data_IF_991005161414
#
_entry.id   IF_991005161414
#
_cell.length_a   1.000
_cell.length_b   1.000
_cell.length_c   1.000
_cell.angle_alpha   90.00
_cell.angle_beta   90.00
_cell.angle_gamma   90.00
#
_symmetry.space_group_name_H-M   'P 1'
#
loop_
_entity.id
_entity.type
_entity.pdbx_description
1 polymer ?
#
# COMPACT_ATOMS: atom_id res chain seq x y z
N UNK A 1 12.38 11.95 20.21
CA UNK A 1 11.69 10.70 19.54
C UNK A 1 13.04 10.28 19.42
N UNK A 2 13.38 8.51 19.41
CA UNK A 2 14.07 7.63 19.18
C UNK A 2 14.48 7.31 17.75
N UNK A 3 15.95 7.43 17.37
CA UNK A 3 16.23 7.49 16.25
C UNK A 3 16.73 6.09 15.95
N UNK A 4 16.81 4.55 15.77
CA UNK A 4 17.44 3.40 15.87
C UNK A 4 18.51 3.57 14.80
N UNK A 5 20.06 3.07 13.94
CA UNK A 5 20.32 2.76 12.99
C UNK A 5 21.06 1.68 12.93
N UNK A 6 20.58 0.70 12.31
CA UNK A 6 21.40 -0.45 11.73
C UNK A 6 23.41 -0.09 11.62
N UNK A 7 24.00 -0.84 12.46
CA UNK A 7 25.80 -0.57 12.14
C UNK A 7 26.22 -0.77 11.00
N UNK A 8 25.60 -1.87 10.00
CA UNK A 8 25.92 -1.56 8.61
C UNK A 8 25.46 -0.67 7.39
N UNK A 9 24.42 0.24 8.32
CA UNK A 9 23.86 1.47 7.53
C UNK A 9 24.72 2.67 7.53
N UNK A 10 25.27 2.61 9.21
CA UNK A 10 25.61 4.00 9.34
C UNK A 10 26.53 4.81 8.30
N UNK A 11 26.37 5.56 8.51
CA UNK A 11 27.78 6.77 7.19
C UNK A 11 28.14 7.33 7.86
N UNK A 12 29.55 7.77 7.97
CA UNK A 12 30.43 9.25 8.82
C UNK A 12 29.36 10.44 8.24
N UNK A 13 28.97 10.52 6.97
CA UNK A 13 28.86 11.55 6.46
C UNK A 13 26.75 12.08 6.95
N UNK A 14 26.41 10.99 7.44
CA UNK A 14 25.26 11.55 8.21
C UNK A 14 25.05 12.20 9.53
N UNK A 15 26.51 12.58 9.79
CA UNK A 15 26.72 12.98 11.39
C UNK A 15 26.08 14.44 11.84
N UNK A 16 25.88 15.17 10.92
CA UNK A 16 25.40 16.62 10.39
C UNK A 16 23.60 16.74 10.99
N UNK A 17 23.02 15.41 10.37
CA UNK A 17 21.71 15.45 9.73
C UNK A 17 21.26 15.10 11.84
N UNK A 18 22.55 14.02 12.13
CA UNK A 18 21.96 13.15 13.38
C UNK A 18 22.50 14.29 14.49
N UNK A 19 23.38 15.34 14.28
CA UNK A 19 23.66 16.59 15.64
C UNK A 19 22.08 17.17 15.71
N UNK A 20 21.81 17.57 14.04
CA UNK A 20 20.54 18.33 14.39
C UNK A 20 19.08 17.77 14.63
N UNK A 21 18.97 16.51 14.12
CA UNK A 21 18.10 15.28 15.10
C UNK A 21 18.30 15.77 16.79
N UNK A 22 19.53 15.58 17.21
CA UNK A 22 19.56 15.63 18.57
C UNK A 22 19.66 17.00 19.20
N UNK A 23 19.80 18.03 18.10
CA UNK A 23 19.46 19.53 19.15
C UNK A 23 17.92 19.52 19.04
N UNK A 24 17.41 19.12 17.96
CA UNK A 24 15.93 18.66 18.31
C UNK A 24 15.19 18.35 19.62
N UNK A 25 15.75 17.77 20.56
CA UNK A 25 15.47 17.03 21.16
C UNK A 25 14.94 15.85 20.93
N UNK A 26 15.66 15.31 20.15
CA UNK A 26 15.03 13.92 19.63
C UNK A 26 16.81 12.93 19.90
N UNK A 27 16.84 11.45 20.13
CA UNK A 27 17.57 11.30 20.51
C UNK A 27 17.76 9.87 19.01
N UNK A 28 18.96 9.43 19.37
CA UNK A 28 19.52 7.94 18.17
C UNK A 28 20.43 7.25 18.90
N UNK A 29 20.41 6.10 18.20
CA UNK A 29 21.03 4.88 19.09
C UNK A 29 21.18 4.02 18.06
N UNK A 30 22.31 3.60 18.15
CA UNK A 30 23.28 2.58 17.16
C UNK A 30 23.12 1.01 17.22
N UNK A 31 22.10 0.22 16.33
CA UNK A 31 22.50 -1.11 16.70
C UNK A 31 23.13 -1.81 15.64
N UNK A 32 24.01 -2.46 16.47
CA UNK A 32 24.84 -3.46 15.95
C UNK A 32 24.59 -4.97 15.75
N UNK A 33 25.08 -5.35 15.00
CA UNK A 33 24.82 -6.87 14.29
C UNK A 33 25.68 -7.80 15.48
N UNK A 34 25.87 -8.68 15.27
CA UNK A 34 26.03 -9.97 15.60
C UNK A 34 27.82 -9.94 14.88
N UNK A 35 28.55 -9.29 15.92
CA UNK A 35 30.36 -9.40 15.51
C UNK A 35 30.45 -7.97 15.34
N UNK A 36 29.67 -6.97 14.66
CA UNK A 36 29.71 -5.55 14.73
C UNK A 36 30.65 -4.77 15.99
N UNK A 37 31.68 -3.74 15.59
CA UNK A 37 32.41 -3.18 16.63
C UNK A 37 31.89 -1.62 16.04
N UNK A 38 31.73 -0.87 17.44
CA UNK A 38 31.21 0.48 17.46
C UNK A 38 32.30 1.27 16.41
N UNK A 39 32.14 2.20 15.39
CA UNK A 39 32.68 2.76 14.76
C UNK A 39 33.60 4.02 15.68
N UNK A 40 35.19 3.46 15.58
CA UNK A 40 35.17 4.73 16.64
C UNK A 40 36.07 6.10 16.39
N UNK A 41 35.18 7.45 16.41
CA UNK A 41 35.46 8.44 16.02
C UNK A 41 34.46 9.48 14.64
N UNK A 42 32.82 9.66 15.93
CA UNK A 42 31.73 10.07 15.30
C UNK A 42 31.78 11.35 16.17
N UNK A 43 31.53 12.37 14.94
CA UNK A 43 31.27 14.14 15.85
C UNK A 43 30.02 13.87 16.88
N UNK A 44 29.26 13.07 16.18
CA UNK A 44 28.06 12.91 16.65
C UNK A 44 27.76 11.22 17.39
N UNK A 45 28.19 11.10 18.64
CA UNK A 45 28.00 9.92 19.33
C UNK A 45 26.39 9.42 19.24
N UNK A 46 26.15 7.97 19.52
CA UNK A 46 24.78 7.69 19.07
C UNK A 46 24.54 7.69 20.83
N UNK A 47 23.42 8.17 20.93
CA UNK A 47 22.78 8.32 22.43
C UNK A 47 23.02 7.12 23.25
N UNK A 48 23.06 5.79 22.54
CA UNK A 48 22.90 4.98 22.65
C UNK A 48 23.63 3.29 21.71
N UNK A 49 23.95 2.34 22.38
CA UNK A 49 24.72 1.30 21.67
C UNK A 49 23.68 0.09 21.83
N UNK A 50 22.97 -0.23 21.00
CA UNK A 50 21.92 -1.78 21.21
C UNK A 50 22.56 -2.79 20.78
N UNK A 51 21.88 -4.08 20.93
CA UNK A 51 21.95 -4.84 20.01
C UNK A 51 21.29 -6.03 19.72
N UNK A 52 20.76 -6.71 18.99
CA UNK A 52 19.23 -7.73 18.30
C UNK A 52 19.01 -8.29 19.73
N UNK A 53 20.44 -9.36 19.99
CA UNK A 53 19.50 -10.14 21.09
C UNK A 53 19.10 -9.51 22.47
N UNK A 54 19.85 -8.12 22.82
CA UNK A 54 19.54 -7.06 24.22
C UNK A 54 17.83 -7.08 23.71
N UNK A 55 17.82 -6.35 22.54
CA UNK A 55 16.03 -5.88 22.22
C UNK A 55 15.47 -7.11 22.40
N UNK A 56 15.81 -8.21 21.90
CA UNK A 56 14.40 -9.45 21.96
C UNK A 56 14.33 -9.85 23.48
N UNK A 57 15.22 -9.72 24.12
CA UNK A 57 15.56 -10.70 25.93
C UNK A 57 14.47 -9.30 26.56
N UNK A 58 14.60 -8.04 26.43
CA UNK A 58 13.93 -7.05 26.75
C UNK A 58 12.24 -6.79 25.94
N UNK A 59 12.12 -7.09 25.02
CA UNK A 59 10.94 -7.45 24.86
C UNK A 59 9.97 -8.85 25.26
N UNK A 60 11.34 -9.84 25.83
CA UNK A 60 10.68 -11.07 25.98
C UNK A 60 10.44 -10.82 27.88
N UNK A 61 10.35 -9.64 28.06
CA UNK A 61 10.04 -9.41 29.53
C UNK A 61 11.61 -9.91 30.72
N UNK A 62 12.52 -10.60 30.15
CA UNK A 62 13.88 -10.59 30.25
C UNK A 62 14.71 -9.56 31.51
N UNK A 63 14.57 -8.37 30.57
CA UNK A 63 15.80 -7.20 31.09
C UNK A 63 15.08 -5.82 30.35
N UNK A 64 15.15 -4.85 31.42
CA UNK A 64 15.11 -3.54 31.05
C UNK A 64 15.57 -3.03 29.67
N UNK A 65 15.08 -2.66 29.23
CA UNK A 65 15.44 -1.85 27.74
C UNK A 65 14.95 -0.64 27.81
N UNK A 66 15.47 0.77 27.97
CA UNK A 66 15.32 2.06 27.77
C UNK A 66 14.60 2.25 26.87
N UNK A 67 14.99 1.61 25.13
CA UNK A 67 14.05 1.98 24.15
C UNK A 67 12.80 1.01 24.18
N UNK A 68 12.54 0.12 25.47
CA UNK A 68 11.07 -0.31 25.63
C UNK A 68 10.23 0.49 26.64
N UNK A 69 10.95 1.35 27.62
CA UNK A 69 10.49 1.99 28.82
C UNK A 69 9.83 3.37 28.57
N UNK A 70 10.47 4.10 27.30
CA UNK A 70 9.42 4.88 27.09
C UNK A 70 8.63 5.01 26.10
N UNK A 71 7.88 6.11 25.95
CA UNK A 71 6.23 6.42 24.95
C UNK A 71 7.10 5.85 23.62
N UNK A 72 6.63 4.24 23.25
CA UNK A 72 6.82 4.07 21.57
C UNK A 72 6.47 5.21 20.60
N UNK A 73 5.65 5.66 20.98
CA UNK A 73 4.83 7.03 20.15
C UNK A 73 5.81 7.67 19.48
N UNK A 74 7.19 7.88 20.00
CA UNK A 74 8.04 8.42 19.97
C UNK A 74 9.13 8.33 18.78
N UNK A 75 9.65 6.54 18.89
CA UNK A 75 10.65 6.11 18.28
C UNK A 75 10.57 6.18 16.65
N UNK A 76 11.75 5.76 16.16
CA UNK A 76 11.91 5.45 14.73
C UNK A 76 12.35 4.54 14.70
N UNK A 77 13.00 3.62 13.76
CA UNK A 77 13.79 2.56 13.20
C UNK A 77 14.14 2.80 12.26
N UNK A 78 15.70 2.40 11.66
CA UNK A 78 16.25 1.90 10.67
C UNK A 78 17.20 0.97 10.49
N UNK A 79 16.53 -0.44 9.68
CA UNK A 79 17.22 -1.46 9.66
C UNK A 79 17.63 -1.68 8.23
N UNK A 80 18.83 -1.86 8.13
CA UNK A 80 18.67 -3.07 6.20
C UNK A 80 19.61 -4.21 6.53
N UNK A 81 19.51 -5.22 7.16
CA UNK A 81 19.37 -6.74 6.58
C UNK A 81 18.46 -7.84 6.60
N UNK A 82 18.26 -8.54 6.64
CA UNK A 82 17.31 -9.83 5.78
C UNK A 82 17.02 -10.64 6.57
N UNK A 83 17.22 -10.18 7.68
CA UNK A 83 16.26 -10.80 8.88
C UNK A 83 15.82 -10.19 10.30
N UNK A 84 14.89 -9.03 9.64
CA UNK A 84 13.99 -8.47 10.31
C UNK A 84 14.38 -8.38 11.75
N UNK A 85 14.22 -6.74 12.39
CA UNK A 85 13.87 -6.20 13.54
C UNK A 85 12.78 -5.32 13.62
N UNK A 86 12.10 -5.49 14.60
CA UNK A 86 10.34 -4.73 14.93
C UNK A 86 10.47 -4.51 15.66
N UNK A 87 10.40 -2.85 15.84
CA UNK A 87 9.74 -2.63 16.98
C UNK A 87 8.13 -1.99 16.78
N UNK A 88 7.28 -1.87 17.57
CA UNK A 88 5.83 -1.38 17.77
C UNK A 88 5.79 -0.19 18.27
N UNK A 89 4.77 0.44 17.87
CA UNK A 89 3.66 1.63 18.81
C UNK A 89 2.11 0.90 18.18
N UNK A 90 1.67 1.84 19.42
CA UNK A 90 -0.08 1.80 19.00
C UNK A 90 -0.90 2.07 18.52
N UNK A 91 0.33 3.47 17.48
CA UNK A 91 -0.69 3.68 16.58
C UNK A 91 0.30 4.14 14.88
N UNK A 92 0.86 2.89 14.76
CA UNK A 92 1.59 2.38 13.62
C UNK A 92 3.07 1.92 13.50
N UNK A 93 3.40 1.16 12.33
CA UNK A 93 4.33 0.68 12.15
C UNK A 93 5.25 0.90 11.11
N UNK A 94 6.52 1.24 11.30
CA UNK A 94 6.85 1.65 9.82
C UNK A 94 8.50 0.78 10.12
N UNK A 95 8.20 -0.55 8.98
CA UNK A 95 9.33 -1.36 8.53
C UNK A 95 9.90 -0.59 7.59
N UNK A 96 11.37 -0.71 7.31
CA UNK A 96 11.89 -0.57 6.11
C UNK A 96 12.48 -2.05 5.45
N UNK A 97 11.86 -2.81 4.83
CA UNK A 97 12.12 -3.67 3.99
C UNK A 97 12.30 -3.67 2.50
N UNK A 98 13.19 -4.37 1.80
CA UNK A 98 13.34 -4.13 0.33
C UNK A 98 12.06 -4.18 -0.03
N UNK A 99 10.84 -4.15 0.37
CA UNK A 99 9.65 -4.04 -0.75
C UNK A 99 8.65 -3.99 -0.05
N UNK A 100 9.30 -2.77 1.11
CA UNK A 100 8.26 -1.72 2.01
C UNK A 100 8.89 -0.34 2.79
N UNK A 101 8.73 0.50 1.84
CA UNK A 101 8.59 1.79 2.11
C UNK A 101 9.60 2.73 0.63
N UNK A 102 8.48 2.32 -0.56
CA UNK A 102 8.93 3.13 -1.64
C UNK A 102 10.52 3.43 -2.69
N UNK A 103 11.84 2.92 -1.67
CA UNK A 103 12.59 2.91 -1.81
C UNK A 103 13.76 2.42 -1.15
N UNK A 104 14.32 1.09 -1.14
CA UNK A 104 15.67 0.58 -0.20
C UNK A 104 15.89 2.00 0.27
N UNK A 105 16.80 2.23 1.19
CA UNK A 105 17.53 3.29 1.23
C UNK A 105 19.20 3.10 0.96
N UNK A 106 19.37 3.37 -0.36
CA UNK A 106 20.87 3.76 -0.15
C UNK A 106 22.23 3.97 0.71
N UNK A 107 22.99 3.37 0.06
CA UNK A 107 24.58 3.99 0.99
C UNK A 107 24.77 5.83 0.49
N UNK A 108 24.34 6.10 -0.31
CA UNK A 108 24.12 7.53 -1.41
C UNK A 108 23.18 8.35 -0.94
N UNK A 109 22.06 7.81 -0.24
CA UNK A 109 20.91 8.91 0.33
C UNK A 109 20.80 9.89 1.12
N UNK A 110 20.49 10.62 1.08
CA UNK A 110 20.47 11.76 2.30
C UNK A 110 19.23 11.57 3.47
N UNK A 111 20.04 11.18 3.95
CA UNK A 111 19.27 11.06 5.44
C UNK A 111 18.08 11.82 5.94
N UNK A 112 18.75 13.47 6.06
CA UNK A 112 17.62 14.27 6.55
C UNK A 112 16.53 13.91 5.63
N UNK A 113 16.52 14.39 4.23
CA UNK A 113 14.97 14.15 2.93
C UNK A 113 14.58 13.14 3.43
N UNK A 114 15.47 11.43 3.94
CA UNK A 114 14.49 10.71 4.26
C UNK A 114 13.61 10.56 5.41
N UNK A 115 14.28 10.82 6.61
CA UNK A 115 13.74 11.18 7.69
C UNK A 115 12.48 12.08 7.44
N UNK A 116 12.70 13.42 7.02
CA UNK A 116 11.43 14.22 6.74
C UNK A 116 10.38 14.04 5.58
N UNK A 117 10.42 12.88 4.63
CA UNK A 117 9.53 12.16 3.93
C UNK A 117 8.82 11.64 5.04
N UNK A 118 9.78 10.46 5.87
CA UNK A 118 8.82 9.69 6.90
C UNK A 118 8.31 10.14 7.37
N UNK A 119 8.06 11.25 8.20
CA UNK A 119 7.85 12.19 9.37
C UNK A 119 6.81 12.63 8.65
N UNK A 120 6.42 13.06 7.40
CA UNK A 120 5.28 13.86 6.87
C UNK A 120 4.18 12.78 6.47
N UNK A 121 4.59 11.72 6.51
CA UNK A 121 3.24 10.94 6.01
C UNK A 121 3.28 10.02 7.10
N UNK A 122 1.77 10.76 8.23
CA UNK A 122 0.73 9.53 8.91
C UNK A 122 -0.35 9.30 7.93
N UNK A 123 0.14 8.03 7.64
CA UNK A 123 -0.86 7.55 6.55
C UNK A 123 -1.79 6.74 7.68
N UNK A 124 -3.40 7.60 7.55
CA UNK A 124 -4.17 6.47 8.71
C UNK A 124 -5.60 6.07 7.24
N UNK A 125 -5.96 5.44 7.95
CA UNK A 125 -7.25 4.94 7.46
C UNK A 125 -8.30 5.48 7.57
N UNK A 126 -9.16 6.29 7.08
CA UNK A 126 -9.66 7.18 6.97
C UNK A 126 -11.50 6.57 7.14
N UNK A 127 -12.55 7.02 8.27
CA UNK A 127 -13.39 6.74 7.87
C UNK A 127 -14.39 6.87 6.62
N UNK A 128 -14.89 5.77 6.07
CA UNK A 128 -15.85 5.94 5.08
C UNK A 128 -17.40 5.24 5.42
N UNK A 129 -17.48 5.93 4.74
CA UNK A 129 -19.38 5.83 5.12
C UNK A 129 -20.15 6.00 3.96
N UNK A 130 -21.45 5.13 3.84
CA UNK A 130 -22.58 5.59 3.04
C UNK A 130 -23.56 6.08 3.84
N UNK A 131 -24.85 6.72 3.15
CA UNK A 131 -25.70 7.22 4.38
C UNK A 131 -27.03 6.39 4.58
N UNK A 132 -26.58 4.75 4.08
CA UNK A 132 -28.26 3.83 4.24
C UNK A 132 -28.99 4.17 3.38
N UNK A 133 -30.22 3.16 3.08
CA UNK A 133 -31.59 4.08 2.96
C UNK A 133 -32.81 3.57 4.12
N UNK A 134 -33.43 3.86 3.48
CA UNK A 134 -34.99 3.64 4.16
C UNK A 134 -35.40 2.15 4.75
N UNK A 135 -34.96 1.11 3.52
CA UNK A 135 -34.67 -0.32 3.85
C UNK A 135 -33.22 -0.94 4.30
N UNK A 136 -32.16 0.14 4.20
CA UNK A 136 -31.09 -0.50 4.72
C UNK A 136 -30.03 0.29 5.52
N UNK A 137 -29.65 0.05 7.04
CA UNK A 137 -28.69 0.08 8.08
C UNK A 137 -27.57 1.39 7.61
N UNK A 138 -26.94 2.33 7.55
CA UNK A 138 -25.95 2.89 7.77
C UNK A 138 -24.67 2.04 7.74
N UNK A 139 -23.91 1.79 6.59
CA UNK A 139 -23.01 1.13 6.72
C UNK A 139 -21.23 1.82 6.84
N UNK A 140 -20.59 1.49 7.72
CA UNK A 140 -19.46 2.28 8.20
C UNK A 140 -18.03 1.66 8.14
N UNK A 141 -17.15 1.85 7.25
CA UNK A 141 -15.86 1.23 7.39
C UNK A 141 -14.99 2.17 8.25
N UNK A 142 -14.12 1.26 9.29
CA UNK A 142 -13.11 2.21 10.33
C UNK A 142 -12.70 1.66 10.69
N UNK A 143 -10.73 2.24 11.09
CA UNK A 143 -9.51 1.49 11.27
C UNK A 143 -10.27 0.68 12.06
N UNK A 144 -9.84 -0.88 11.57
CA UNK A 144 -9.75 -2.13 13.06
C UNK A 144 -9.17 -1.69 14.44
N UNK A 145 -9.86 -1.94 15.37
CA UNK A 145 -9.22 -1.57 16.67
C UNK A 145 -9.04 -2.85 16.86
N UNK A 146 -8.30 -2.98 18.52
CA UNK A 146 -7.83 -4.05 19.33
C UNK A 146 -9.24 -4.78 19.83
N UNK A 147 -10.05 -4.48 19.94
CA UNK A 147 -11.23 -4.76 20.58
C UNK A 147 -12.06 -5.88 19.33
N UNK A 148 -11.58 -5.35 17.79
CA UNK A 148 -11.86 -6.50 17.05
C UNK A 148 -11.66 -8.07 16.89
N UNK A 149 -10.43 -8.09 17.99
CA UNK A 149 -9.70 -9.59 18.02
C UNK A 149 -10.81 -10.52 18.12
N UNK A 150 -11.76 -10.56 18.86
CA UNK A 150 -12.78 -11.66 19.14
C UNK A 150 -13.95 -11.80 18.10
N UNK A 151 -13.95 -11.00 17.06
CA UNK A 151 -15.30 -11.08 16.36
C UNK A 151 -14.24 -11.57 15.01
N UNK A 152 -13.03 -11.35 14.71
CA UNK A 152 -12.17 -11.88 13.69
C UNK A 152 -12.16 -13.24 13.83
N UNK A 153 -11.75 -13.57 15.31
CA UNK A 153 -11.33 -14.91 16.08
C UNK A 153 -12.17 -15.82 15.58
N UNK A 154 -13.83 -15.26 16.39
CA UNK A 154 -15.39 -15.76 16.05
C UNK A 154 -15.45 -16.10 14.53
N UNK A 155 -15.37 -15.16 13.89
CA UNK A 155 -15.81 -15.37 11.93
C UNK A 155 -14.82 -16.03 11.27
N UNK A 156 -13.37 -16.54 11.38
CA UNK A 156 -12.62 -16.61 10.80
C UNK A 156 -12.21 -18.26 10.94
N UNK A 157 -12.75 -18.59 12.40
CA UNK A 157 -12.75 -20.06 12.68
C UNK A 157 -14.29 -20.76 11.68
N UNK A 158 -15.01 -20.36 11.63
CA UNK A 158 -16.05 -20.79 10.46
C UNK A 158 -14.94 -21.37 9.20
N UNK A 159 -16.13 -22.25 9.02
CA UNK A 159 -15.27 -23.32 7.88
C UNK A 159 -15.52 -22.85 6.44
N UNK A 160 -16.86 -22.32 6.30
CA UNK A 160 -17.47 -21.73 5.17
C UNK A 160 -16.77 -20.06 5.04
N UNK A 161 -16.18 -19.59 6.08
CA UNK A 161 -15.17 -18.49 5.88
C UNK A 161 -13.94 -18.89 5.09
N UNK A 162 -13.09 -19.51 5.74
CA UNK A 162 -11.93 -20.17 5.01
C UNK A 162 -12.06 -21.11 3.73
N UNK A 163 -13.23 -22.08 3.75
CA UNK A 163 -13.27 -22.37 2.22
C UNK A 163 -12.60 -21.50 0.87
N UNK A 164 -13.32 -20.20 1.06
CA UNK A 164 -13.05 -19.48 0.20
C UNK A 164 -12.18 -18.51 -0.24
N UNK A 165 -11.67 -17.99 1.27
CA UNK A 165 -10.27 -17.24 1.49
C UNK A 165 -9.49 -17.64 1.24
N UNK A 166 -8.46 -17.44 0.38
CA UNK A 166 -7.36 -17.76 0.19
C UNK A 166 -6.37 -17.82 1.23
N UNK A 167 -6.52 -16.65 2.47
CA UNK A 167 -5.08 -16.51 3.22
C UNK A 167 -5.69 -16.62 4.92
N UNK A 168 -6.89 -17.65 4.94
CA UNK A 168 -7.66 -18.13 6.60
C UNK A 168 -7.95 -19.23 6.37
N UNK A 169 -6.58 -20.09 7.05
CA UNK A 169 -6.36 -21.25 7.59
C UNK A 169 -7.63 -21.99 8.60
N UNK A 170 -8.07 -23.09 7.65
CA UNK A 170 -8.92 -23.99 8.98
C UNK A 170 -8.06 -25.64 9.04
N UNK A 171 -8.24 -25.35 10.84
CA UNK A 171 -9.15 -24.76 11.67
C UNK A 171 -7.94 -23.49 12.15
N UNK A 172 -8.61 -22.50 12.39
CA UNK A 172 -8.28 -21.17 12.55
C UNK A 172 -7.12 -20.93 14.08
N UNK A 173 -5.88 -20.87 13.93
CA UNK A 173 -5.22 -20.33 15.19
C UNK A 173 -6.05 -19.56 15.83
N UNK A 174 -5.63 -19.65 17.23
CA UNK A 174 -6.25 -18.57 18.24
C UNK A 174 -5.25 -16.89 17.89
N UNK A 175 -3.94 -17.13 17.79
CA UNK A 175 -3.29 -15.82 17.93
C UNK A 175 -3.39 -15.75 16.53
N UNK A 176 -3.86 -15.97 15.49
CA UNK A 176 -3.86 -15.54 13.78
C UNK A 176 -4.73 -14.03 13.89
N UNK A 177 -5.61 -13.87 15.00
CA UNK A 177 -6.90 -12.73 14.76
C UNK A 177 -5.80 -11.60 15.18
N UNK A 178 -5.15 -11.76 16.50
CA UNK A 178 -4.19 -10.80 17.02
C UNK A 178 -2.83 -10.51 15.79
N UNK A 179 -2.50 -11.29 15.33
CA UNK A 179 -1.38 -11.03 14.27
C UNK A 179 -1.44 -10.82 12.96
N UNK A 180 -2.97 -10.82 12.36
CA UNK A 180 -3.50 -10.09 11.01
C UNK A 180 -4.05 -8.84 11.75
N UNK A 181 -4.56 -8.14 12.96
CA UNK A 181 -4.93 -6.69 13.20
C UNK A 181 -3.77 -6.32 13.02
N UNK A 182 -2.80 -6.68 14.35
CA UNK A 182 -1.37 -6.41 13.99
C UNK A 182 -0.44 -6.32 12.57
N UNK A 183 -0.72 -7.05 11.50
CA UNK A 183 -0.24 -6.77 10.25
C UNK A 183 -1.09 -6.21 9.10
N UNK A 184 -2.20 -5.78 9.66
CA UNK A 184 -2.91 -4.76 9.27
C UNK A 184 -3.03 -3.49 9.33
N UNK A 185 -2.27 -3.18 10.51
CA UNK A 185 -1.99 -1.53 11.22
C UNK A 185 -0.62 -1.52 10.37
N UNK A 186 0.28 -2.20 10.59
CA UNK A 186 1.39 -2.21 10.01
C UNK A 186 1.95 -1.95 8.44
N UNK A 187 0.88 -3.13 7.71
CA UNK A 187 0.19 -2.30 6.30
C UNK A 187 -0.01 -1.35 5.92
N UNK A 188 -0.16 -0.57 6.68
CA UNK A 188 -1.08 1.09 7.46
C UNK A 188 0.06 1.82 7.10
N UNK A 189 0.66 1.68 8.25
CA UNK A 189 1.35 2.25 8.16
C UNK A 189 2.93 2.77 7.42
N UNK A 190 2.48 1.37 6.60
CA UNK A 190 3.83 2.13 5.74
C UNK A 190 3.57 1.73 4.11
N UNK A 191 2.19 2.32 4.35
CA UNK A 191 1.47 2.44 2.48
C UNK A 191 1.01 1.56 1.88
N UNK A 192 1.69 0.18 2.60
CA UNK A 192 1.31 -1.23 1.90
C UNK A 192 -0.19 -1.81 1.72
N UNK A 193 -1.03 -0.95 2.52
CA UNK A 193 -2.57 -1.01 2.34
C UNK A 193 -3.21 -0.19 3.32
N UNK A 194 -4.32 -0.51 3.21
CA UNK A 194 -5.65 -0.32 4.42
C UNK A 194 -6.49 -1.32 4.56
N UNK A 195 -6.75 -1.53 5.33
CA UNK A 195 -7.75 -2.65 5.70
C UNK A 195 -8.82 -1.66 6.91
N UNK A 196 -10.13 -1.59 6.65
CA UNK A 196 -11.23 -1.40 7.23
C UNK A 196 -12.45 -2.63 7.39
N UNK A 197 -12.40 -2.01 9.02
CA UNK A 197 -13.31 -2.88 9.43
C UNK A 197 -15.08 -2.65 9.24
N UNK A 198 -15.51 -3.31 8.35
CA UNK A 198 -16.96 -3.06 8.32
C UNK A 198 -18.06 -3.37 9.45
N UNK A 199 -18.70 -2.04 9.89
CA UNK A 199 -19.64 -2.16 11.28
C UNK A 199 -21.03 -1.51 10.63
N UNK A 200 -22.29 -1.73 11.09
CA UNK A 200 -23.51 -1.91 11.25
C UNK A 200 -23.93 -0.65 12.87
N UNK A 201 -23.65 0.86 12.85
CA UNK A 201 -23.24 1.11 14.17
C UNK A 201 -25.55 1.39 14.03
N UNK A 202 -25.92 1.14 15.13
CA UNK A 202 -26.65 1.35 16.03
C UNK A 202 -26.81 2.46 17.14
N UNK A 203 -27.14 3.70 16.65
CA UNK A 203 -26.55 4.94 18.27
C UNK A 203 -25.71 5.55 17.88
N UNK A 204 -24.86 5.52 19.05
CA UNK A 204 -23.87 5.93 19.52
C UNK A 204 -22.39 5.42 19.81
N UNK A 205 -23.00 3.98 20.26
CA UNK A 205 -22.01 2.83 20.30
C UNK A 205 -21.15 2.65 19.15
N UNK A 206 -19.81 2.17 19.74
CA UNK A 206 -18.83 1.22 18.90
C UNK A 206 -19.17 0.16 18.33
N UNK A 207 -20.20 -0.33 17.09
CA UNK A 207 -20.23 -1.15 16.73
C UNK A 207 -19.49 -2.38 16.30
N UNK A 208 -20.19 -3.55 16.32
CA UNK A 208 -19.28 -4.86 16.39
C UNK A 208 -18.77 -4.97 15.06
N UNK A 209 -17.56 -5.60 14.98
CA UNK A 209 -17.03 -6.10 13.68
C UNK A 209 -17.83 -7.13 12.99
N UNK A 210 -18.31 -6.81 11.26
CA UNK A 210 -19.04 -7.87 11.19
C UNK A 210 -18.27 -8.22 9.70
N UNK A 211 -17.13 -7.68 9.13
CA UNK A 211 -16.19 -8.32 8.27
C UNK A 211 -15.13 -7.13 8.50
N UNK A 212 -14.36 -8.01 7.31
CA UNK A 212 -12.93 -6.94 7.01
C UNK A 212 -12.88 -6.51 4.96
N UNK A 213 -12.63 -5.62 4.71
CA UNK A 213 -12.11 -5.22 3.15
C UNK A 213 -10.73 -4.37 3.44
N UNK A 214 -9.76 -5.10 2.54
CA UNK A 214 -8.56 -4.56 2.26
C UNK A 214 -8.45 -3.72 0.96
N UNK A 215 -7.44 -2.85 1.22
CA UNK A 215 -7.09 -2.51 -0.14
C UNK A 215 -5.49 -2.33 -0.41
N UNK A 216 -5.14 -3.25 -1.14
CA UNK A 216 -3.68 -2.92 -0.97
C UNK A 216 -3.02 -1.74 -1.85
N UNK A 217 -1.88 -1.35 -2.36
CA UNK A 217 -0.72 -1.02 -2.16
C UNK A 217 -0.77 -0.66 -3.74
N UNK A 218 -0.96 -1.48 -4.57
CA UNK A 218 -1.38 -2.13 -5.98
C UNK A 218 -2.62 -1.79 -6.30
N UNK A 219 -3.55 -1.63 -5.65
CA UNK A 219 -5.23 -1.46 -5.82
C UNK A 219 -5.62 -2.85 -5.69
N UNK A 220 -5.44 -4.08 -5.23
CA UNK A 220 -5.62 -4.78 -5.11
C UNK A 220 -6.55 -5.23 -4.02
N UNK A 221 -8.11 -5.53 -4.26
CA UNK A 221 -8.95 -5.48 -3.11
C UNK A 221 -9.03 -7.17 -2.54
N UNK A 222 -9.50 -6.91 -1.19
CA UNK A 222 -9.86 -8.08 -0.79
C UNK A 222 -10.90 -8.08 0.29
N UNK A 223 -11.74 -9.16 0.52
CA UNK A 223 -12.85 -9.10 1.87
C UNK A 223 -13.40 -10.20 2.40
N UNK A 224 -13.80 -9.95 3.52
CA UNK A 224 -14.42 -10.99 4.16
C UNK A 224 -15.70 -10.60 4.65
N UNK A 225 -16.65 -11.22 5.11
CA UNK A 225 -18.01 -11.10 6.05
C UNK A 225 -18.31 -12.49 6.46
N UNK A 226 -18.50 -12.27 7.89
CA UNK A 226 -19.18 -13.12 8.63
C UNK A 226 -20.02 -13.57 8.16
N UNK A 227 -20.28 -15.03 8.02
CA UNK A 227 -21.46 -15.98 7.36
C UNK A 227 -23.21 -15.34 8.26
N UNK A 228 -22.94 -14.96 9.16
CA UNK A 228 -24.74 -14.12 9.57
C UNK A 228 -24.64 -13.33 8.76
N UNK A 229 -23.92 -12.55 7.96
CA UNK A 229 -23.71 -10.52 7.23
C UNK A 229 -23.92 -10.92 5.65
N UNK A 230 -23.46 -12.05 4.96
CA UNK A 230 -23.44 -12.38 4.18
C UNK A 230 -24.63 -12.60 3.02
N UNK A 231 -24.73 -12.17 1.71
CA UNK A 231 -25.85 -12.35 1.08
C UNK A 231 -26.78 -11.11 1.30
N UNK A 232 -26.64 -9.68 1.84
CA UNK A 232 -27.14 -8.69 2.49
C UNK A 232 -26.44 -7.19 1.14
N UNK A 233 -25.61 -7.77 0.45
CA UNK A 233 -24.81 -6.63 -0.78
C UNK A 233 -24.08 -5.66 -0.02
N UNK A 234 -23.46 -6.19 1.77
CA UNK A 234 -22.52 -4.92 2.65
C UNK A 234 -21.18 -5.34 1.46
N UNK A 235 -20.71 -6.08 1.30
CA UNK A 235 -19.65 -6.26 0.40
C UNK A 235 -19.80 -5.69 -0.68
N UNK A 236 -20.47 -5.27 -1.05
CA UNK A 236 -20.54 -4.39 -2.20
C UNK A 236 -20.87 -2.68 -2.20
N UNK A 237 -21.78 -2.49 -1.52
CA UNK A 237 -21.72 -1.39 -0.62
C UNK A 237 -20.21 -1.03 0.41
N UNK A 238 -19.47 -1.84 0.91
CA UNK A 238 -18.22 -1.57 0.87
C UNK A 238 -17.33 -1.70 0.15
N UNK A 239 -17.09 -2.27 -1.23
CA UNK A 239 -16.55 -2.11 -2.14
C UNK A 239 -16.91 -0.78 -2.44
N UNK A 240 -18.17 -0.18 -2.90
CA UNK A 240 -18.11 1.15 -3.53
C UNK A 240 -17.49 2.03 -3.01
N UNK A 241 -17.32 1.99 -1.45
CA UNK A 241 -17.00 3.31 -0.81
C UNK A 241 -14.89 3.03 -0.55
N UNK A 242 -14.64 1.88 -1.34
CA UNK A 242 -13.40 2.08 -1.32
C UNK A 242 -12.82 2.05 -2.74
N UNK A 243 -13.56 2.00 -3.32
CA UNK A 243 -13.59 2.35 -4.86
C UNK A 243 -13.16 3.51 -4.47
N UNK A 244 -14.46 4.54 -4.03
CA UNK A 244 -14.60 5.84 -4.33
C UNK A 244 -12.92 6.68 -3.78
N UNK A 245 -12.68 6.12 -2.76
CA UNK A 245 -11.51 6.48 -1.73
C UNK A 245 -10.54 5.87 -2.74
N UNK A 246 -10.11 4.98 -3.35
CA UNK A 246 -9.14 4.73 -3.94
C UNK A 246 -8.93 5.02 -5.50
N UNK A 247 -9.48 5.90 -6.28
CA UNK A 247 -10.07 6.69 -7.26
C UNK A 247 -9.57 7.99 -7.07
N UNK A 248 -10.65 8.50 -5.76
CA UNK A 248 -10.34 10.33 -5.80
C UNK A 248 -9.35 10.56 -5.13
N UNK A 249 -9.16 9.98 -4.10
CA UNK A 249 -8.04 10.07 -3.09
C UNK A 249 -6.62 9.33 -3.55
N UNK A 250 -6.64 8.19 -4.07
CA UNK A 250 -5.38 7.92 -3.83
C UNK A 250 -5.14 7.80 -5.22
N UNK A 251 -5.71 8.44 -6.20
CA UNK A 251 -5.60 8.47 -7.70
C UNK A 251 -4.89 6.66 -8.14
N UNK A 252 -5.52 5.67 -7.49
CA UNK A 252 -4.93 4.59 -8.04
C UNK A 252 -5.12 4.24 -9.80
N UNK A 253 -4.78 3.93 -10.20
CA UNK A 253 -4.89 3.76 -12.19
C UNK A 253 -6.09 2.56 -12.38
N UNK A 254 -5.82 1.83 -11.42
CA UNK A 254 -7.37 0.39 -11.58
C UNK A 254 -7.21 0.16 -9.96
N UNK A 255 -8.20 -1.00 -10.00
CA UNK A 255 -8.57 -1.67 -9.06
C UNK A 255 -8.48 -3.14 -9.43
N UNK A 256 -7.89 -4.05 -8.82
CA UNK A 256 -7.92 -5.57 -9.15
C UNK A 256 -8.74 -6.21 -7.87
N UNK A 257 -8.79 -7.71 -8.31
CA UNK A 257 -9.68 -8.12 -7.39
C UNK A 257 -9.54 -9.82 -7.99
N UNK A 258 -9.89 -10.78 -7.07
CA UNK A 258 -9.23 -12.30 -7.47
C UNK A 258 -10.37 -13.51 -6.36
N UNK A 259 -10.81 -14.05 -6.99
CA UNK A 259 -11.60 -15.19 -6.27
C UNK A 259 -11.11 -16.62 -6.62
N UNK A 260 -11.34 -17.59 -5.87
CA UNK A 260 -11.50 -19.33 -6.45
C UNK A 260 -12.60 -19.39 -7.39
N UNK A 261 -12.35 -20.29 -8.07
CA UNK A 261 -13.88 -20.36 -8.83
C UNK A 261 -15.22 -21.03 -8.73
N UNK A 262 -15.06 -21.46 -7.29
CA UNK A 262 -16.11 -21.79 -6.66
C UNK A 262 -16.41 -20.92 -6.00
N UNK A 263 -16.36 -19.61 -6.00
CA UNK A 263 -16.36 -18.57 -5.19
C UNK A 263 -17.03 -17.59 -6.14
N UNK A 264 -18.50 -17.95 -6.39
CA UNK A 264 -19.61 -17.11 -7.67
C UNK A 264 -19.82 -15.87 -6.50
N UNK A 265 -19.98 -15.62 -5.08
CA UNK A 265 -20.26 -14.76 -4.66
C UNK A 265 -19.34 -13.93 -4.87
N UNK A 266 -18.15 -13.93 -4.33
CA UNK A 266 -17.20 -12.90 -4.84
C UNK A 266 -17.29 -11.98 -6.50
N UNK A 267 -17.29 -13.39 -6.82
CA UNK A 267 -17.32 -13.00 -8.58
C UNK A 267 -18.69 -11.77 -9.11
N UNK A 268 -19.50 -11.82 -8.31
CA UNK A 268 -20.81 -11.51 -8.19
C UNK A 268 -21.09 -9.70 -7.51
N UNK A 269 -19.89 -9.68 -6.57
CA UNK A 269 -19.30 -8.83 -5.94
C UNK A 269 -18.86 -7.72 -7.13
N UNK A 270 -17.74 -8.25 -7.53
CA UNK A 270 -16.82 -7.51 -8.63
C UNK A 270 -17.53 -7.27 -9.39
N UNK A 271 -18.43 -7.88 -10.74
CA UNK A 271 -19.20 -7.55 -11.48
C UNK A 271 -20.22 -6.24 -11.42
N UNK A 272 -20.44 -5.98 -9.72
CA UNK A 272 -21.33 -5.04 -8.99
C UNK A 272 -21.11 -3.49 -9.07
N UNK A 273 -19.03 -4.08 -8.56
CA UNK A 273 -18.41 -2.52 -8.51
C UNK A 273 -17.46 -2.05 -9.59
N UNK A 274 -18.70 -3.03 -11.13
CA UNK A 274 -18.01 -2.26 -12.36
C UNK A 274 -16.98 -3.28 -12.98
N UNK A 275 -16.43 -4.00 -12.39
CA UNK A 275 -15.31 -4.61 -12.98
C UNK A 275 -15.21 -5.56 -13.76
N UNK A 276 -14.33 -5.90 -15.02
CA UNK A 276 -14.58 -7.17 -15.84
C UNK A 276 -13.58 -8.02 -15.25
N UNK A 277 -14.06 -9.26 -15.88
CA UNK A 277 -13.07 -10.57 -15.68
C UNK A 277 -11.91 -10.41 -17.29
N UNK A 278 -10.59 -10.30 -16.44
CA UNK A 278 -9.34 -10.51 -17.18
C UNK A 278 -9.24 -12.09 -17.89
N UNK A 279 -9.90 -13.09 -17.06
CA UNK A 279 -9.46 -14.51 -17.27
C UNK A 279 -9.13 -15.41 -16.06
N UNK A 280 -8.84 -16.48 -16.40
CA UNK A 280 -8.24 -17.33 -15.24
C UNK A 280 -6.53 -17.65 -15.32
N UNK A 281 -6.00 -17.56 -14.53
CA UNK A 281 -4.80 -17.84 -14.00
C UNK A 281 -4.37 -18.59 -12.85
N UNK A 282 -3.28 -19.15 -12.54
CA UNK A 282 -2.71 -19.70 -11.51
C UNK A 282 -2.16 -18.02 -10.71
N UNK A 283 -2.04 -18.42 -9.02
CA UNK A 283 -1.65 -17.95 -8.67
C UNK A 283 -0.19 -17.52 -8.55
N UNK A 284 0.96 -16.37 -8.53
CA UNK A 284 2.07 -16.51 -8.62
C UNK A 284 2.37 -16.47 -7.28
N UNK A 285 1.74 -16.33 -6.09
CA UNK A 285 2.75 -16.51 -4.96
C UNK A 285 2.27 -18.09 -4.07
N UNK A 286 1.75 -18.91 -4.72
CA UNK A 286 1.34 -19.76 -3.96
C UNK A 286 0.79 -20.95 -5.56
N UNK A 287 1.18 -22.43 -4.95
CA UNK A 287 1.57 -23.59 -5.21
C UNK A 287 -0.30 -23.31 -6.29
N UNK A 288 -0.36 -24.34 -7.51
CA UNK A 288 -1.84 -24.08 -8.89
C UNK A 288 -2.92 -24.07 -8.41
N UNK A 289 -3.68 -23.27 -7.53
CA UNK A 289 -4.93 -22.45 -7.80
C UNK A 289 -5.47 -21.65 -8.31
N UNK A 290 -5.97 -21.89 -9.56
CA UNK A 290 -6.84 -20.96 -10.97
C UNK A 290 -7.59 -20.36 -10.10
N UNK A 291 -7.09 -19.06 -10.66
CA UNK A 291 -7.76 -18.29 -9.81
C UNK A 291 -8.66 -16.75 -10.83
N UNK A 292 -10.15 -16.55 -10.71
CA UNK A 292 -10.44 -15.47 -11.87
C UNK A 292 -10.34 -14.62 -11.19
N UNK A 293 -9.92 -13.62 -12.46
CA UNK A 293 -9.25 -12.09 -11.82
C UNK A 293 -9.99 -11.29 -12.36
N UNK A 294 -10.48 -9.84 -11.86
CA UNK A 294 -11.27 -8.78 -12.37
C UNK A 294 -10.07 -7.75 -12.43
N UNK A 295 -10.61 -6.90 -13.08
CA UNK A 295 -9.78 -5.46 -12.92
C UNK A 295 -11.21 -4.37 -13.38
N UNK A 296 -11.39 -3.11 -12.74
CA UNK A 296 -11.67 -2.04 -12.77
C UNK A 296 -10.57 -0.57 -13.27
N UNK A 297 -10.78 -0.26 -14.38
CA UNK A 297 -9.56 1.05 -14.75
C UNK A 297 -10.50 2.46 -14.31
N UNK A 298 -9.77 3.03 -13.60
CA UNK A 298 -10.17 4.33 -13.46
C UNK A 298 -10.11 4.83 -14.52
N UNK A 299 -11.19 6.10 -14.36
CA UNK A 299 -11.89 6.50 -16.27
C UNK A 299 -11.10 7.92 -15.84
N UNK A 300 -11.23 8.08 -17.00
CA UNK A 300 -10.74 9.26 -18.04
C UNK A 300 -11.35 10.67 -17.21
N UNK A 301 -10.85 11.69 -16.55
CA UNK A 301 -11.76 12.84 -16.75
C UNK A 301 -11.48 14.12 -17.74
N UNK A 302 -11.73 13.60 -19.01
CA UNK A 302 -11.84 14.34 -19.91
C UNK A 302 -13.04 14.35 -20.73
N UNK A 303 -13.32 15.80 -21.36
CA UNK A 303 -14.15 16.24 -22.24
C UNK A 303 -14.56 15.17 -23.72
N UNK A 304 -16.02 14.52 -24.07
CA UNK A 304 -15.96 13.76 -24.92
C UNK A 304 -15.76 14.06 -26.16
N UNK A 305 -15.63 15.31 -26.76
CA UNK A 305 -14.79 15.94 -27.90
C UNK A 305 -13.37 15.57 -28.08
N UNK A 306 -12.63 16.18 -26.94
CA UNK A 306 -11.13 15.52 -26.84
C UNK A 306 -11.04 13.84 -26.83
N UNK A 307 -11.65 13.31 -25.93
CA UNK A 307 -11.51 11.50 -25.93
C UNK A 307 -11.65 11.26 -27.35
N UNK A 308 -12.97 12.25 -28.18
CA UNK A 308 -13.13 11.75 -30.22
C UNK A 308 -11.75 11.79 -30.75
N UNK A 309 -10.72 12.77 -30.56
CA UNK A 309 -10.19 13.77 -31.32
C UNK A 309 -8.97 12.45 -30.82
N UNK A 310 -8.63 11.88 -29.52
CA UNK A 310 -7.58 11.05 -29.19
C UNK A 310 -7.62 9.54 -30.01
N UNK A 311 -8.86 9.28 -29.90
CA UNK A 311 -9.29 8.03 -30.66
C UNK A 311 -8.73 7.18 -31.95
N UNK A 312 -8.36 8.20 -32.73
CA UNK A 312 -7.16 7.71 -34.10
C UNK A 312 -6.01 7.02 -33.06
N UNK A 313 -5.51 8.36 -32.53
CA UNK A 313 -3.90 7.44 -31.94
C UNK A 313 -4.26 6.28 -30.80
N UNK A 314 -5.55 6.16 -30.14
CA UNK A 314 -5.23 4.47 -29.40
C UNK A 314 -5.84 3.45 -30.60
N UNK A 315 -6.32 3.60 -31.46
CA UNK A 315 -6.34 2.68 -32.44
C UNK A 315 -4.82 1.55 -33.18
N UNK A 316 -3.93 2.89 -33.55
CA UNK A 316 -3.11 2.88 -33.95
C UNK A 316 -2.72 1.38 -33.22
N UNK A 317 -1.87 0.90 -33.81
CA UNK A 317 -1.40 -0.68 -33.38
C UNK A 317 -0.07 -0.53 -32.74
N UNK A 318 0.49 0.29 -33.96
CA UNK A 318 2.01 0.51 -32.83
C UNK A 318 1.80 1.28 -31.37
N UNK A 319 0.69 2.20 -31.23
CA UNK A 319 0.73 2.41 -29.19
C UNK A 319 0.49 1.28 -28.54
N UNK A 320 1.53 0.51 -27.99
CA UNK A 320 1.28 -0.26 -27.00
C UNK A 320 0.68 -0.31 -25.65
N UNK A 321 0.57 1.13 -25.05
CA UNK A 321 0.49 1.74 -23.90
C UNK A 321 -0.11 3.52 -24.34
N UNK A 322 -0.88 3.75 -23.58
CA UNK A 322 -0.94 5.17 -23.80
C UNK A 322 -1.87 5.87 -22.03
N UNK A 323 -1.22 6.83 -21.83
CA UNK A 323 -1.27 6.62 -20.26
C UNK A 323 -1.82 8.44 -20.63
N UNK A 324 -3.26 8.91 -19.62
CA UNK A 324 -3.54 10.17 -19.56
C UNK A 324 -2.92 10.97 -18.19
N UNK A 325 -2.20 11.94 -17.75
CA UNK A 325 -2.12 12.38 -16.69
C UNK A 325 -1.93 13.77 -16.73
N UNK A 326 -2.24 14.51 -15.50
CA UNK A 326 -2.56 16.00 -15.51
C UNK A 326 -1.43 16.43 -14.89
N UNK A 327 -1.08 17.70 -15.65
CA UNK A 327 0.65 18.24 -15.21
C UNK A 327 0.01 19.80 -14.87
N UNK A 328 0.32 19.35 -12.97
CA UNK A 328 -0.11 20.75 -12.46
C UNK A 328 0.04 22.21 -13.24
N UNK A 329 0.87 22.64 -14.13
CA UNK A 329 1.02 23.67 -14.58
C UNK A 329 0.68 23.96 -15.74
N UNK A 330 0.55 22.84 -16.31
CA UNK A 330 0.18 23.20 -18.35
C UNK A 330 -1.01 22.17 -18.44
N UNK A 331 -1.86 21.38 -18.04
CA UNK A 331 -2.99 20.74 -17.72
C UNK A 331 -2.56 19.26 -18.64
N UNK A 332 -3.57 18.14 -19.14
CA UNK A 332 -3.63 17.45 -19.03
C UNK A 332 -2.18 16.94 -20.38
N UNK A 333 -2.10 15.74 -20.10
CA UNK A 333 -0.98 15.52 -21.14
C UNK A 333 -1.01 13.85 -21.41
N UNK A 334 -0.27 13.47 -22.80
CA UNK A 334 -0.68 11.95 -23.22
C UNK A 334 0.58 11.65 -23.51
N UNK A 335 0.86 10.26 -23.08
CA UNK A 335 2.00 9.25 -22.55
C UNK A 335 1.74 8.69 -23.40
N UNK A 336 2.53 8.14 -25.08
CA UNK A 336 2.06 7.21 -25.57
C UNK A 336 3.82 5.70 -25.59
N UNK A 337 3.64 4.92 -25.59
CA UNK A 337 4.38 4.03 -25.47
C UNK A 337 4.16 3.24 -27.31
N UNK A 338 5.00 3.58 -27.65
CA UNK A 338 5.31 2.80 -28.74
C UNK A 338 6.25 1.52 -29.25
N UNK A 339 5.92 0.63 -29.77
CA UNK A 339 6.55 -0.42 -30.39
C UNK A 339 7.25 -0.02 -31.69
N UNK A 340 8.54 -0.42 -31.88
CA UNK A 340 9.59 0.05 -32.61
C UNK A 340 10.34 0.98 -32.22
N UNK A 341 11.34 1.35 -33.62
CA UNK A 341 12.26 2.74 -33.38
C UNK A 341 11.96 4.00 -33.07
N UNK A 342 11.26 4.57 -31.84
CA UNK A 342 10.75 5.94 -31.86
C UNK A 342 12.11 7.24 -31.48
N UNK A 343 11.80 7.79 -31.98
CA UNK A 343 12.58 8.86 -31.19
C UNK A 343 12.01 9.52 -29.87
N UNK A 344 11.85 10.17 -28.86
CA UNK A 344 11.32 10.55 -28.11
C UNK A 344 10.51 12.48 -28.67
N UNK A 345 9.78 12.91 -28.50
CA UNK A 345 9.25 13.51 -28.82
C UNK A 345 8.05 14.54 -28.57
N UNK A 346 7.64 15.79 -28.37
CA UNK A 346 6.36 16.02 -27.91
C UNK A 346 5.52 16.78 -29.23
N UNK A 347 4.29 16.31 -29.03
CA UNK A 347 3.88 17.48 -29.97
C UNK A 347 2.12 17.94 -29.61
N UNK A 348 1.71 18.74 -29.74
CA UNK A 348 0.47 19.12 -29.32
C UNK A 348 -0.26 18.94 -30.48
N UNK A 349 -1.10 18.23 -30.22
CA UNK A 349 -1.89 17.68 -31.69
C UNK A 349 -3.25 18.05 -30.22
N UNK A 350 -4.24 19.14 -30.93
CA UNK A 350 -5.63 19.26 -30.73
C UNK A 350 -5.38 20.00 -29.13
N UNK A 351 -4.24 20.75 -29.15
CA UNK A 351 -4.24 21.09 -27.78
C UNK A 351 -3.86 20.14 -26.48
N UNK A 352 -3.74 19.21 -26.75
CA UNK A 352 -3.48 18.49 -25.88
C UNK A 352 -1.98 17.98 -26.35
N UNK A 353 -0.77 18.10 -24.88
CA UNK A 353 0.28 17.80 -25.22
C UNK A 353 0.95 15.94 -25.69
N UNK A 354 1.47 15.78 -26.27
CA UNK A 354 1.32 14.35 -26.53
C UNK A 354 3.00 13.81 -26.69
N UNK A 355 3.64 13.15 -25.52
CA UNK A 355 5.04 12.62 -26.02
C UNK A 355 4.77 11.25 -25.91
N UNK A 356 5.78 10.80 -27.00
CA UNK A 356 6.20 9.43 -27.15
C UNK A 356 6.94 9.13 -26.39
N UNK A 357 7.32 7.61 -25.96
CA UNK A 357 8.09 6.81 -25.38
C UNK A 357 8.50 5.73 -26.66
N UNK A 358 9.73 4.92 -26.39
CA UNK A 358 9.95 3.71 -26.84
C UNK A 358 9.32 2.71 -25.70
N UNK A 359 9.14 1.21 -25.94
CA UNK A 359 8.27 0.21 -25.19
C UNK A 359 9.13 -0.04 -24.11
N UNK A 360 10.75 -0.15 -24.70
CA UNK A 360 11.33 -0.33 -23.52
C UNK A 360 11.53 0.08 -22.45
N UNK A 361 10.76 1.38 -21.81
CA UNK A 361 10.55 2.34 -21.12
C UNK A 361 8.95 1.44 -19.72
N UNK A 362 8.84 0.88 -20.82
CA UNK A 362 7.57 -0.05 -19.86
C UNK A 362 8.31 -1.25 -19.17
N UNK A 363 9.56 -1.79 -19.15
CA UNK A 363 10.46 -2.77 -18.92
C UNK A 363 10.46 -2.68 -17.07
N UNK A 364 10.21 -3.82 -16.41
CA UNK A 364 10.60 -3.61 -15.13
C UNK A 364 11.80 -3.25 -14.43
N UNK A 365 12.66 -3.18 -15.48
CA UNK A 365 13.80 -3.14 -14.64
C UNK A 365 14.14 -1.60 -15.16
N UNK A 366 13.58 -0.96 -16.21
CA UNK A 366 13.79 0.77 -16.50
C UNK A 366 13.14 1.60 -15.13
N UNK A 367 13.62 2.66 -14.73
CA UNK A 367 13.32 3.29 -14.28
C UNK A 367 11.86 4.44 -14.23
N UNK A 368 11.08 3.94 -13.43
CA UNK A 368 9.49 4.42 -13.70
C UNK A 368 9.65 6.18 -14.07
N UNK A 369 9.04 6.74 -14.91
CA UNK A 369 8.65 8.50 -13.99
C UNK A 369 7.71 8.94 -13.45
N UNK A 370 8.14 9.65 -12.43
CA UNK A 370 7.02 10.20 -11.62
C UNK A 370 6.02 10.85 -11.90
N UNK A 371 6.09 12.11 -12.83
CA UNK A 371 5.71 12.63 -13.57
C UNK A 371 4.37 11.78 -14.05
N UNK A 372 4.11 10.58 -14.49
CA UNK A 372 2.97 9.80 -15.01
C UNK A 372 1.96 9.04 -13.56
N UNK A 373 2.84 9.71 -12.44
CA UNK A 373 2.06 9.12 -10.91
C UNK A 373 0.61 9.68 -11.12
N UNK A 374 -0.26 8.54 -10.73
CA UNK A 374 -1.48 9.24 -10.69
C UNK A 374 -2.06 9.45 -12.14
N UNK A 375 -1.32 8.77 -13.21
CA UNK A 375 -2.35 8.59 -14.85
C UNK A 375 -3.18 7.40 -14.63
N UNK A 376 -3.80 8.13 -15.88
CA UNK A 376 -5.25 7.03 -16.16
C UNK A 376 -4.72 6.32 -17.52
N UNK A 377 -5.18 5.21 -17.62
CA UNK A 377 -4.88 4.07 -18.37
C UNK A 377 -5.77 3.87 -19.59
N UNK A 378 -5.60 4.84 -21.06
CA UNK A 378 -6.46 4.74 -21.75
C UNK A 378 -5.73 3.62 -22.85
N UNK A 379 -5.23 2.97 -22.89
CA UNK A 379 -4.49 1.58 -24.04
C UNK A 379 -3.83 1.34 -23.06
N UNK A 380 -3.84 -0.03 -23.39
CA UNK A 380 -3.04 -1.62 -22.35
C UNK A 380 -2.96 -2.31 -23.25
N UNK A 381 -1.68 -2.91 -23.02
CA UNK A 381 -1.41 -4.65 -23.94
C UNK A 381 -0.44 -5.01 -23.04
N UNK A 382 -1.17 -6.66 -22.36
CA UNK A 382 -0.09 -7.24 -21.92
C UNK A 382 -0.06 -7.15 -20.36
N UNK A 383 -0.55 -5.99 -20.02
CA UNK A 383 -0.71 -5.36 -18.08
C UNK A 383 0.74 -4.49 -17.62
N UNK A 384 1.28 -4.27 -19.09
CA UNK A 384 2.80 -3.28 -18.77
C UNK A 384 2.56 -1.90 -18.66
N UNK A 385 0.77 -1.28 -18.89
CA UNK A 385 0.92 -0.29 -18.76
C UNK A 385 0.60 0.33 -17.13
N UNK A 386 -0.42 -1.22 -16.64
CA UNK A 386 -0.85 -0.75 -14.92
C UNK A 386 0.22 -1.21 -14.00
N UNK A 387 1.34 -2.01 -14.60
CA UNK A 387 2.83 -2.05 -13.46
C UNK A 387 3.19 -0.58 -13.82
N UNK A 388 3.54 -0.39 -15.13
CA UNK A 388 4.34 0.92 -15.08
C UNK A 388 4.06 1.87 -14.00
N UNK A 389 2.74 1.65 -14.36
CA UNK A 389 1.55 3.27 -13.39
C UNK A 389 2.13 2.58 -12.03
N UNK A 390 1.96 1.45 -11.83
CA UNK A 390 2.14 1.23 -10.18
C UNK A 390 3.38 1.53 -9.77
N UNK A 391 4.48 1.02 -10.38
CA UNK A 391 5.46 1.59 -10.59
C UNK A 391 6.16 3.10 -10.11
N UNK A 392 5.24 4.20 -11.01
CA UNK A 392 5.31 5.22 -10.96
C UNK A 392 4.98 6.26 -9.21
N UNK A 393 3.38 5.44 -9.11
CA UNK A 393 2.61 6.18 -7.71
C UNK A 393 3.36 5.19 -6.84
N UNK A 394 4.32 4.49 -6.85
CA UNK A 394 5.43 4.04 -5.75
C UNK A 394 6.65 4.81 -5.88
N UNK A 395 6.72 5.38 -6.72
CA UNK A 395 8.07 6.21 -6.41
C UNK A 395 7.23 7.92 -6.29
N UNK A 396 8.31 8.72 -4.98
CA UNK A 396 7.93 9.74 -4.19
C UNK A 396 8.30 10.86 -5.41
N UNK A 397 7.38 11.57 -6.19
CA UNK A 397 7.35 12.50 -6.88
C UNK A 397 5.57 13.03 -7.11
N UNK A 398 5.10 13.93 -6.81
CA UNK A 398 4.28 14.86 -6.50
C UNK A 398 3.16 14.45 -6.34
N UNK A 399 2.86 15.05 -4.75
CA UNK A 399 1.53 15.73 -4.16
C UNK A 399 2.27 16.27 -3.09
#
# INVERSE_FOLDING_TARGET
MDLLIEGALWRPHWQGALLDWQRQGHRWCLLLGRGEVPAPGAACPPDEILSASALLSAWLGDAASPVMAADPSQQILIAASGALLTLAREHGLLTLGPAGADHPLRSDDDLGHALQRLLARRLTTPVLRDAGSQDSPALVLRPLQPGDEIAILCYCSDEAIARYTLNIPHPYPPESARDWLAMSGRKTALGLGRTWALTLPEGEESAPLIGAISLHWNGELAWWLGVPWQRRGLATRAGHLVRQFAFEQLHLPALTARHMPGNLASGRVMARLGMHHCGRWPDSAREAIELDHWRLDRAPSLPADLMARLAPLLVDEQVVVAILHDESSEGAALALFMAGKVTEGEQTPCGLRVRRYPFTRLEPDTPAMSEHGGGVLLKEQGRLGLAYLLRCAGQPGGL
#
